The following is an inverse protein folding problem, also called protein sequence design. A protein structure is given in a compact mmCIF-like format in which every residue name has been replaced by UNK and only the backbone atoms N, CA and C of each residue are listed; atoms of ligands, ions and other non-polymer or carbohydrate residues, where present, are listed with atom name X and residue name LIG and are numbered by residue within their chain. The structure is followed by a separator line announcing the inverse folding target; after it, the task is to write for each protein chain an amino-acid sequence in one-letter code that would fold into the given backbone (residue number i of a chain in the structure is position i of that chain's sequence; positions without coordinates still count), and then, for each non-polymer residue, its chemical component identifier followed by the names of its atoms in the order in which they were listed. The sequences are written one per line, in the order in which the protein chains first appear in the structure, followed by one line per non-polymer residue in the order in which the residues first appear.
data_IF_991140298076
#
_entry.id   IF_991140298076
#
_cell.length_a   1.000
_cell.length_b   1.000
_cell.length_c   1.000
_cell.angle_alpha   90.00
_cell.angle_beta   90.00
_cell.angle_gamma   90.00
#
_symmetry.space_group_name_H-M   'P 1'
#
loop_
_entity.id
_entity.type
_entity.pdbx_description
1 polymer ?
#
# COMPACT_ATOMS: atom_id res chain seq x y z
N UNK A 1 5.40 10.84 16.60
CA UNK A 1 6.22 9.97 17.63
C UNK A 1 7.36 9.37 16.92
N UNK A 2 8.82 8.99 17.52
CA UNK A 2 9.73 8.64 16.76
C UNK A 2 9.38 7.89 16.16
N UNK A 3 8.31 6.56 16.74
CA UNK A 3 8.22 5.67 15.98
C UNK A 3 7.32 5.99 14.36
N UNK A 4 6.34 6.83 14.68
CA UNK A 4 6.26 7.10 12.74
C UNK A 4 6.82 8.38 11.91
N UNK A 5 7.78 8.82 13.18
CA UNK A 5 8.69 9.53 12.07
C UNK A 5 9.65 8.50 11.35
N UNK A 6 10.20 7.40 12.47
CA UNK A 6 11.16 6.30 11.96
C UNK A 6 10.47 5.25 10.46
N UNK A 7 8.98 5.10 10.88
CA UNK A 7 8.33 4.40 9.84
C UNK A 7 8.20 5.48 8.31
N UNK A 8 7.87 6.23 8.38
CA UNK A 8 7.49 7.49 7.45
C UNK A 8 9.28 7.68 6.35
N UNK A 9 10.30 7.79 7.44
CA UNK A 9 11.81 7.89 6.42
C UNK A 9 12.01 6.54 6.01
N UNK A 10 11.76 5.38 6.64
CA UNK A 10 11.96 4.12 5.98
C UNK A 10 11.14 4.16 4.76
N UNK A 11 9.41 4.07 4.77
CA UNK A 11 9.09 4.42 3.76
C UNK A 11 9.99 5.16 2.60
N UNK A 12 10.34 6.30 2.86
CA UNK A 12 10.64 7.27 1.83
C UNK A 12 11.98 7.20 1.43
N UNK A 13 13.00 6.69 2.45
CA UNK A 13 13.85 6.17 1.85
C UNK A 13 13.85 4.69 0.50
N UNK A 14 12.92 4.02 0.91
CA UNK A 14 12.65 3.10 -0.11
C UNK A 14 11.95 3.29 -1.19
N UNK A 15 10.88 4.24 -1.21
CA UNK A 15 10.39 4.59 -2.41
C UNK A 15 11.05 5.44 -3.09
N UNK A 16 12.45 6.05 -2.66
CA UNK A 16 13.53 6.63 -3.45
C UNK A 16 14.71 5.43 -3.75
N UNK A 17 14.71 4.41 -3.15
CA UNK A 17 15.67 3.28 -3.62
C UNK A 17 14.69 2.78 -4.89
N UNK A 18 13.46 2.71 -5.29
CA UNK A 18 12.54 2.23 -6.27
C UNK A 18 12.99 3.22 -7.55
N UNK A 19 13.31 4.48 -7.50
CA UNK A 19 13.29 5.81 -8.41
C UNK A 19 15.11 5.16 -9.03
N UNK A 20 15.73 5.07 -7.97
CA UNK A 20 17.42 4.54 -8.27
C UNK A 20 17.44 3.46 -8.91
N UNK A 21 16.63 2.35 -8.81
CA UNK A 21 16.27 0.64 -9.62
C UNK A 21 16.21 1.40 -11.10
N UNK A 22 15.04 2.03 -11.38
CA UNK A 22 14.54 2.35 -12.35
C UNK A 22 15.75 2.72 -13.28
N UNK A 23 16.43 4.03 -12.85
CA UNK A 23 17.33 4.51 -13.45
C UNK A 23 18.55 4.05 -14.04
N UNK A 24 18.97 2.72 -13.25
CA UNK A 24 20.09 2.09 -13.79
C UNK A 24 19.57 0.64 -14.10
N UNK A 25 18.10 0.62 -14.17
CA UNK A 25 17.75 -0.82 -15.01
C UNK A 25 17.79 -2.08 -13.59
N UNK A 26 17.83 -2.00 -12.97
CA UNK A 26 17.71 -3.26 -11.97
C UNK A 26 16.41 -2.95 -11.58
N UNK A 27 16.36 -4.78 -11.26
CA UNK A 27 15.06 -5.01 -10.78
C UNK A 27 15.48 -4.66 -8.90
N UNK A 28 14.36 -4.20 -8.22
CA UNK A 28 14.07 -3.68 -6.64
C UNK A 28 13.61 -5.72 -6.31
N UNK A 29 14.23 -6.10 -5.22
CA UNK A 29 14.04 -7.14 -4.57
C UNK A 29 13.08 -6.76 -3.53
N UNK A 30 11.94 -7.58 -3.50
CA UNK A 30 10.86 -7.37 -2.11
C UNK A 30 10.77 -8.24 -1.37
N UNK A 31 10.96 -7.66 -0.25
CA UNK A 31 11.53 -8.50 1.65
C UNK A 31 10.46 -8.26 2.27
N UNK A 32 10.71 -9.33 3.37
CA UNK A 32 9.38 -8.68 4.47
C UNK A 32 9.62 -7.44 5.38
N UNK A 33 10.55 -7.01 5.16
CA UNK A 33 11.10 -5.75 5.37
C UNK A 33 9.57 -4.58 4.55
N UNK A 34 9.11 -5.07 3.62
CA UNK A 34 7.89 -4.15 3.41
C UNK A 34 6.35 -3.84 4.11
N UNK A 35 6.60 -5.49 5.35
CA UNK A 35 6.08 -4.74 6.21
C UNK A 35 5.03 -3.75 6.81
N UNK A 36 6.10 -3.21 7.14
CA UNK A 36 6.21 -1.69 7.87
C UNK A 36 5.35 -0.80 6.51
N UNK A 37 5.64 -0.65 5.65
CA UNK A 37 5.27 0.29 4.31
C UNK A 37 4.15 0.05 4.10
N UNK A 38 3.67 -1.71 3.99
CA UNK A 38 2.22 -1.85 4.01
C UNK A 38 1.39 -1.73 4.90
N UNK A 39 1.95 -1.87 6.28
CA UNK A 39 1.10 -1.19 7.63
C UNK A 39 0.85 0.36 7.65
N UNK A 40 1.71 1.07 6.85
CA UNK A 40 1.67 2.84 6.99
C UNK A 40 0.48 2.83 5.96
N UNK A 41 0.69 1.86 4.46
CA UNK A 41 -0.41 2.27 3.91
C UNK A 41 -1.80 2.16 4.25
N UNK A 42 -2.12 1.10 4.89
CA UNK A 42 -3.20 0.92 5.41
C UNK A 42 -3.91 1.69 6.14
N UNK A 43 -2.58 2.29 7.18
CA UNK A 43 -2.98 3.21 8.27
C UNK A 43 -3.41 4.70 7.78
N UNK A 44 -3.29 5.03 6.60
CA UNK A 44 -2.93 6.54 5.73
C UNK A 44 -4.09 6.70 4.78
N UNK A 45 -4.63 5.16 4.55
CA UNK A 45 -6.25 5.66 3.86
C UNK A 45 -7.05 6.64 4.30
N UNK A 46 -7.81 6.82 5.54
CA UNK A 46 -8.59 7.91 5.79
C UNK A 46 -7.91 9.05 6.10
N UNK A 47 -7.10 9.22 5.82
CA UNK A 47 -6.21 10.19 5.22
C UNK A 47 -6.36 10.70 3.75
N UNK A 48 -5.98 9.62 2.75
CA UNK A 48 -6.13 9.59 1.34
C UNK A 48 -7.55 9.76 0.95
N UNK A 49 -8.59 9.54 1.50
CA UNK A 49 -9.75 9.70 1.50
C UNK A 49 -10.49 10.84 1.93
N UNK A 50 -9.69 11.79 3.11
CA UNK A 50 -10.11 13.11 3.44
C UNK A 50 -8.99 14.05 2.51
N UNK A 51 -8.20 13.75 1.76
CA UNK A 51 -7.54 14.41 0.63
C UNK A 51 -7.96 14.81 -0.35
N UNK A 52 -9.01 13.91 -0.94
CA UNK A 52 -9.82 13.55 -2.15
C UNK A 52 -11.10 13.87 -2.22
N UNK A 53 -11.46 14.24 -0.84
CA UNK A 53 -13.50 14.31 -0.30
C UNK A 53 -13.91 13.24 -0.72
N UNK A 54 -13.35 12.53 -1.10
CA UNK A 54 -14.30 10.77 -1.18
C UNK A 54 -14.50 10.41 0.82
N UNK A 55 -15.84 9.72 0.47
CA UNK A 55 -16.53 9.09 1.70
C UNK A 55 -15.57 8.09 2.43
N UNK A 56 -14.76 7.80 3.42
CA UNK A 56 -14.69 6.55 4.06
C UNK A 56 -15.51 5.61 4.60
N UNK A 57 -16.39 5.53 4.40
CA UNK A 57 -17.49 4.54 4.96
C UNK A 57 -17.53 3.30 4.85
N UNK A 58 -17.50 2.67 5.83
CA UNK A 58 -17.39 0.93 6.05
C UNK A 58 -16.23 0.56 6.29
N UNK A 59 -16.25 -0.65 6.34
CA UNK A 59 -14.85 -1.69 6.66
C UNK A 59 -14.29 -2.06 5.76
N UNK A 60 -12.46 -1.90 5.58
CA UNK A 60 -11.86 -2.63 4.61
C UNK A 60 -10.54 -3.04 4.72
N UNK A 61 -10.99 -4.48 4.23
CA UNK A 61 -9.87 -5.13 4.06
C UNK A 61 -8.78 -5.71 3.21
N UNK A 62 -7.63 -5.52 3.58
CA UNK A 62 -6.24 -5.74 2.89
C UNK A 62 -5.71 -7.28 3.28
N UNK A 63 -5.89 -7.95 1.52
CA UNK A 63 -4.91 -9.34 2.05
C UNK A 63 -3.74 -9.66 1.24
N UNK A 64 -2.49 -9.23 1.73
CA UNK A 64 -1.43 -9.39 0.51
C UNK A 64 -0.75 -10.96 0.89
N UNK A 65 -0.16 -10.93 -0.64
CA UNK A 65 0.50 -11.78 -0.93
C UNK A 65 2.16 -11.64 -0.40
N UNK A 66 2.76 -12.23 0.70
CA UNK A 66 4.11 -11.25 1.18
C UNK A 66 5.39 -12.21 0.58
N UNK A 67 6.45 -11.59 0.33
CA UNK A 67 7.64 -12.59 0.11
C UNK A 67 7.76 -13.74 1.12
N UNK A 68 8.73 -14.57 0.72
CA UNK A 68 8.63 -15.82 1.75
C UNK A 68 7.40 -16.90 1.59
N UNK A 69 6.66 -17.03 1.02
CA UNK A 69 5.39 -17.31 1.21
C UNK A 69 4.68 -16.71 2.13
N UNK A 70 4.75 -15.89 2.69
CA UNK A 70 3.79 -15.71 3.88
C UNK A 70 2.94 -14.57 2.78
N UNK A 71 1.52 -14.35 4.40
CA UNK A 71 0.82 -13.51 4.43
C UNK A 71 0.50 -12.47 5.05
N UNK A 72 0.05 -11.44 4.96
CA UNK A 72 0.04 -10.04 5.51
C UNK A 72 -1.90 -9.99 5.41
N UNK A 73 -2.90 -9.44 6.74
CA UNK A 73 -4.03 -9.00 6.64
C UNK A 73 -4.12 -7.78 7.49
N UNK A 74 -5.12 -7.13 6.55
CA UNK A 74 -5.21 -5.40 7.32
C UNK A 74 -6.64 -5.74 7.20
N UNK A 75 -7.34 -4.41 8.48
CA UNK A 75 -8.40 -4.95 8.86
C UNK A 75 -9.70 -5.66 9.26
N UNK A 76 -10.84 -5.98 9.56
CA UNK A 76 -12.01 -6.53 10.07
C UNK A 76 -12.12 -8.28 8.88
N UNK A 77 -12.28 -9.31 9.84
CA UNK A 77 -12.64 -10.55 8.75
C UNK A 77 -13.62 -10.66 8.14
N UNK A 78 -14.85 -9.51 8.32
CA UNK A 78 -16.16 -9.69 7.79
C UNK A 78 -16.25 -8.40 6.60
N UNK A 79 -15.61 -7.49 6.37
CA UNK A 79 -15.30 -6.51 5.53
C UNK A 79 -15.83 -7.15 4.15
N UNK A 80 -16.52 -6.60 3.86
CA UNK A 80 -17.09 -6.72 2.34
C UNK A 80 -16.19 -6.06 1.12
N UNK A 81 -15.29 -4.86 2.10
CA UNK A 81 -14.47 -4.24 0.91
C UNK A 81 -13.40 -5.07 1.12
N UNK A 82 -12.84 -5.38 -0.23
CA UNK A 82 -11.42 -6.24 0.24
C UNK A 82 -10.29 -6.09 -1.23
N UNK A 83 -9.06 -5.47 -0.80
CA UNK A 83 -8.14 -5.53 -1.28
C UNK A 83 -7.19 -6.53 -1.41
N UNK A 84 -6.59 -7.38 -2.79
CA UNK A 84 -6.17 -8.26 -2.52
C UNK A 84 -5.19 -8.28 -4.06
N UNK A 85 -4.13 -8.86 -3.53
CA UNK A 85 -2.54 -9.25 -4.33
C UNK A 85 -1.16 -9.12 -3.92
N UNK A 86 -0.33 -9.27 -4.48
CA UNK A 86 0.95 -8.95 -3.98
C UNK A 86 1.41 -7.49 -3.34
N UNK A 87 1.85 -7.74 -1.82
CA UNK A 87 2.69 -7.39 -0.74
C UNK A 87 3.83 -5.93 -2.28
N UNK A 88 4.70 -5.89 -2.56
CA UNK A 88 5.41 -5.49 -3.25
C UNK A 88 4.19 -4.37 -4.30
N UNK A 89 3.38 -5.39 -5.31
CA UNK A 89 2.69 -4.21 -6.06
C UNK A 89 1.84 -2.98 -5.08
N UNK A 90 1.33 -3.40 -3.81
CA UNK A 90 0.43 -2.65 -3.67
C UNK A 90 1.04 -1.83 -2.56
N UNK A 91 2.44 -1.85 -2.09
CA UNK A 91 3.40 -0.92 -1.16
C UNK A 91 3.81 0.08 -2.54
N UNK A 92 4.41 -0.31 -4.06
CA UNK A 92 4.69 0.53 -4.98
C UNK A 92 3.10 1.28 -5.28
N UNK A 93 2.43 1.17 -5.08
CA UNK A 93 0.83 1.71 -5.54
C UNK A 93 0.74 2.73 -4.59
N UNK A 94 0.89 2.37 -3.15
CA UNK A 94 0.53 3.42 -1.92
C UNK A 94 1.95 4.29 -1.84
N UNK A 95 2.88 4.14 -2.41
CA UNK A 95 4.11 5.51 -2.13
C UNK A 95 3.79 5.46 -3.77
N UNK A 96 2.91 5.81 -4.74
CA UNK A 96 2.73 6.63 -6.00
C UNK A 96 3.72 5.95 -6.96
N UNK A 97 4.30 4.86 -6.98
CA UNK A 97 5.35 4.62 -7.77
C UNK A 97 5.51 3.44 -8.58
N UNK A 98 3.81 2.79 -8.67
CA UNK A 98 2.83 2.46 -9.62
C UNK A 98 2.23 2.89 -9.40
N UNK A 99 0.95 2.46 -10.88
CA UNK A 99 -0.47 2.54 -11.18
C UNK A 99 -0.99 1.66 -11.08
N UNK A 100 -2.59 1.22 -10.01
CA UNK A 100 -3.20 0.43 -9.80
C UNK A 100 -3.37 -0.69 -10.84
N UNK A 101 -3.70 0.32 -12.29
CA UNK A 101 -4.21 -0.54 -13.06
C UNK A 101 -2.87 -1.18 -13.87
N UNK A 102 -1.91 -0.96 -13.54
CA UNK A 102 -0.58 -1.47 -14.38
C UNK A 102 -0.18 -3.18 -13.49
N UNK A 103 -0.75 -3.30 -11.45
CA UNK A 103 -0.63 -4.50 -11.07
C UNK A 103 -1.60 -5.06 -11.18
N UNK A 104 -1.29 -6.41 -10.84
CA UNK A 104 -2.49 -7.52 -10.49
C UNK A 104 -3.49 -7.63 -8.92
N UNK A 105 -3.44 -6.04 -8.54
CA UNK A 105 -4.17 -5.60 -7.31
C UNK A 105 -5.84 -6.19 -7.62
N UNK A 106 -6.45 -6.49 -6.66
CA UNK A 106 -7.91 -6.84 -7.16
C UNK A 106 -8.53 -5.96 -6.15
N UNK A 107 -9.47 -5.23 -6.85
CA UNK A 107 -10.36 -4.65 -5.52
C UNK A 107 -11.98 -5.60 -5.64
N UNK A 108 -12.67 -5.74 -4.44
CA UNK A 108 -14.23 -6.33 -4.46
C UNK A 108 -14.77 -5.09 -3.33
N UNK A 109 -15.71 -4.25 -4.03
CA UNK A 109 -16.35 -3.38 -3.48
C UNK A 109 -16.15 -1.98 -3.78
N UNK A 110 -17.19 -0.64 -3.69
CA UNK A 110 -16.64 0.38 -3.68
C UNK A 110 -15.67 0.97 -2.96
N UNK A 111 -15.66 1.00 -1.92
CA UNK A 111 -14.41 1.33 -0.89
C UNK A 111 -13.16 0.84 -1.38
N UNK A 112 -13.19 -0.67 -2.20
CA UNK A 112 -11.31 -1.03 -1.82
C UNK A 112 -11.61 -0.17 -3.33
N UNK A 113 -12.22 -0.04 -4.48
CA UNK A 113 -12.31 0.29 -5.87
C UNK A 113 -11.24 1.59 -6.06
N UNK A 114 -12.17 2.12 -4.91
CA UNK A 114 -11.88 3.73 -4.45
C UNK A 114 -10.53 4.10 -3.89
N UNK A 115 -10.08 3.11 -2.67
CA UNK A 115 -9.00 3.06 -2.03
C UNK A 115 -7.82 2.82 -2.90
N UNK A 116 -7.93 1.87 -3.70
CA UNK A 116 -6.63 1.80 -4.28
C UNK A 116 -6.27 2.77 -5.80
N UNK A 117 -7.02 3.47 -6.15
CA UNK A 117 -7.50 4.51 -7.01
C UNK A 117 -6.96 5.72 -6.42
N UNK A 118 -6.96 6.04 -4.88
CA UNK A 118 -6.25 7.10 -4.14
C UNK A 118 -5.18 7.19 -3.12
N UNK A 119 -5.41 5.80 -2.80
CA UNK A 119 -3.82 5.31 -1.91
C UNK A 119 -2.88 6.27 -1.86
N UNK A 120 -2.69 6.88 -0.55
CA UNK A 120 -1.21 7.55 -0.75
C UNK A 120 -0.74 7.43 0.89
N UNK A 121 1.20 7.29 0.40
CA UNK A 121 1.34 7.06 1.80
C UNK A 121 1.78 9.16 1.26
N UNK A 122 1.67 9.41 2.74
CA UNK A 122 2.53 11.05 2.40
C UNK A 122 3.34 11.30 1.83
N UNK A 123 2.95 12.35 0.88
CA UNK A 123 3.88 13.57 0.33
C UNK A 123 3.01 14.82 0.57
#
# INVERSE_FOLDING_TARGET
SARSFASARLMETWAHGLDAHRAVGSEPEDTLRLYHIAKLAYNSLPYSFKLTGEEYSGDLRIELKAPENKRWTFGPDDATNVITGTAGEFCRVAVQREKAANTNLEAEGELAQTALRIIRCYI
#
